data_IF_114317414067
#
_entry.id   IF_114317414067
#
_cell.length_a   1.000
_cell.length_b   1.000
_cell.length_c   1.000
_cell.angle_alpha   90.00
_cell.angle_beta   90.00
_cell.angle_gamma   90.00
#
_symmetry.space_group_name_H-M   'P 1'
#
loop_
_entity.id
_entity.type
_entity.pdbx_description
1 polymer ?
#
# COMPACT_ATOMS: atom_id res chain seq x y z
N UNK A 1 12.22 -38.04 25.38
CA UNK A 1 12.86 -36.93 24.56
C UNK A 1 14.09 -36.38 25.50
N UNK A 2 15.31 -35.61 24.78
CA UNK A 2 16.10 -34.77 25.03
C UNK A 2 15.36 -33.48 25.36
N UNK A 3 15.95 -32.96 26.93
CA UNK A 3 15.33 -31.71 27.34
C UNK A 3 15.63 -30.60 26.90
N UNK A 4 16.60 -30.31 26.27
CA UNK A 4 16.81 -29.22 25.04
C UNK A 4 15.49 -29.36 24.08
N UNK A 5 15.07 -30.16 23.33
CA UNK A 5 14.70 -29.93 22.34
C UNK A 5 12.96 -29.85 23.08
N UNK A 6 12.26 -30.07 24.79
CA UNK A 6 11.23 -29.64 25.21
C UNK A 6 11.64 -27.97 25.41
N UNK A 7 12.68 -27.46 25.64
CA UNK A 7 12.89 -26.31 26.23
C UNK A 7 12.57 -25.09 24.05
N UNK A 8 13.24 -25.72 23.22
CA UNK A 8 12.83 -25.06 22.03
C UNK A 8 11.73 -25.18 21.46
N UNK A 9 10.74 -26.05 22.23
CA UNK A 9 9.40 -26.32 21.70
C UNK A 9 8.50 -25.28 22.30
N UNK A 10 8.89 -25.16 23.99
CA UNK A 10 8.26 -24.16 24.70
C UNK A 10 8.44 -22.43 24.34
N UNK A 11 9.83 -22.75 23.73
CA UNK A 11 10.35 -21.03 23.64
C UNK A 11 10.26 -20.92 21.89
N UNK A 12 9.80 -21.54 21.12
CA UNK A 12 9.12 -21.45 19.73
C UNK A 12 8.11 -20.18 19.65
N UNK A 13 8.21 -18.66 18.97
CA UNK A 13 7.31 -18.42 19.16
C UNK A 13 6.26 -18.49 17.91
N UNK A 14 5.22 -18.93 19.30
CA UNK A 14 3.63 -18.90 18.29
C UNK A 14 3.15 -17.44 17.87
N UNK A 15 3.81 -16.84 16.45
CA UNK A 15 3.16 -16.26 15.75
C UNK A 15 1.47 -16.11 16.17
N UNK A 16 0.59 -15.27 16.42
CA UNK A 16 -0.43 -15.29 16.33
C UNK A 16 -0.90 -15.36 14.96
N UNK A 17 -2.13 -16.21 14.77
CA UNK A 17 -2.55 -16.37 13.44
C UNK A 17 -2.86 -14.99 12.87
N UNK A 18 -2.16 -14.76 11.74
CA UNK A 18 -2.54 -13.30 10.64
C UNK A 18 -4.16 -13.68 10.61
N UNK A 19 -4.71 -12.43 10.85
CA UNK A 19 -5.89 -12.40 10.75
C UNK A 19 -6.17 -11.73 9.41
N UNK A 20 -6.44 -12.06 8.44
CA UNK A 20 -6.12 -11.92 6.66
C UNK A 20 -7.49 -10.91 7.02
N UNK A 21 -8.51 -10.96 7.90
CA UNK A 21 -9.72 -9.62 7.74
C UNK A 21 -8.69 -8.01 7.93
N UNK A 22 -7.73 -8.08 8.25
CA UNK A 22 -6.93 -6.66 8.46
C UNK A 22 -6.98 -5.77 7.29
N UNK A 23 -6.73 -4.45 6.82
CA UNK A 23 -5.98 -4.04 5.84
C UNK A 23 -4.36 -4.02 5.63
N UNK A 24 -3.59 -4.76 6.37
CA UNK A 24 -2.33 -5.12 6.15
C UNK A 24 -2.28 -6.02 4.98
N UNK A 25 -2.82 -6.96 5.14
CA UNK A 25 -3.14 -8.33 4.24
C UNK A 25 -3.44 -7.46 2.69
N UNK A 26 -4.48 -7.26 2.79
CA UNK A 26 -4.68 -6.54 1.77
C UNK A 26 -4.04 -5.33 1.45
N UNK A 27 -2.89 -4.88 1.91
CA UNK A 27 -2.21 -3.58 1.61
C UNK A 27 -1.03 -4.52 0.65
N UNK A 28 -0.62 -5.49 1.21
CA UNK A 28 0.75 -6.26 1.11
C UNK A 28 0.27 -7.07 -0.59
N UNK A 29 -1.35 -7.04 -0.83
CA UNK A 29 -1.47 -7.53 -1.77
C UNK A 29 -1.41 -6.56 -2.94
N UNK A 30 -2.05 -5.47 -2.56
CA UNK A 30 -1.90 -4.60 -3.17
C UNK A 30 -0.48 -4.01 -3.29
N UNK A 31 0.27 -3.78 -2.87
CA UNK A 31 1.65 -3.88 -3.48
C UNK A 31 2.12 -4.75 -4.27
N UNK A 32 1.84 -5.96 -4.41
CA UNK A 32 2.60 -7.31 -4.96
C UNK A 32 2.21 -6.96 -6.24
N UNK A 33 0.78 -6.57 -6.50
CA UNK A 33 0.14 -6.51 -8.00
C UNK A 33 0.80 -4.87 -8.75
N UNK A 34 0.76 -3.80 -7.63
CA UNK A 34 1.27 -2.50 -8.05
C UNK A 34 2.65 -2.33 -8.77
N UNK A 35 3.74 -3.52 -8.18
CA UNK A 35 4.58 -3.61 -8.18
C UNK A 35 5.10 -4.65 -9.77
N UNK A 36 3.78 -5.51 -9.88
CA UNK A 36 3.93 -6.51 -10.99
C UNK A 36 3.62 -6.17 -12.43
N UNK A 37 2.74 -5.05 -12.13
CA UNK A 37 2.30 -3.91 -13.20
C UNK A 37 3.72 -3.12 -13.61
N UNK A 38 4.19 -2.77 -12.45
CA UNK A 38 5.08 -1.59 -12.92
C UNK A 38 6.44 -2.32 -13.50
N UNK A 39 6.73 -3.57 -13.32
CA UNK A 39 8.11 -4.17 -13.91
C UNK A 39 7.52 -4.66 -15.55
N UNK A 40 6.33 -4.40 -15.81
CA UNK A 40 5.78 -4.51 -17.50
C UNK A 40 6.17 -3.14 -18.23
N UNK A 41 6.32 -1.86 -17.30
CA UNK A 41 6.29 -0.69 -17.89
C UNK A 41 7.22 0.13 -18.21
N UNK A 42 7.12 0.59 -19.80
CA UNK A 42 8.31 1.69 -20.29
C UNK A 42 8.82 2.46 -19.58
N UNK A 43 9.91 3.34 -19.75
CA UNK A 43 10.82 4.49 -19.29
C UNK A 43 9.90 5.76 -19.08
N UNK A 44 8.62 5.28 -20.23
CA UNK A 44 7.72 6.94 -20.72
C UNK A 44 6.62 6.76 -19.40
N UNK A 45 5.97 5.65 -18.97
CA UNK A 45 4.58 5.52 -18.33
C UNK A 45 5.29 5.61 -16.77
N UNK A 46 4.14 5.96 -16.70
CA UNK A 46 4.19 6.16 -14.84
C UNK A 46 2.53 5.27 -14.47
N UNK A 47 2.47 4.67 -12.85
CA UNK A 47 1.37 3.98 -12.79
C UNK A 47 -0.01 5.32 -12.17
N UNK A 48 -0.89 5.14 -12.61
CA UNK A 48 -1.63 5.95 -12.45
C UNK A 48 -2.88 4.89 -11.78
N UNK A 49 -3.56 5.32 -10.81
CA UNK A 49 -4.91 4.36 -10.30
C UNK A 49 -6.21 5.32 -10.61
N UNK A 50 -7.08 4.57 -11.58
CA UNK A 50 -8.15 5.33 -12.01
C UNK A 50 -9.57 4.70 -11.39
N UNK A 51 -10.09 5.80 -10.85
CA UNK A 51 -11.25 5.27 -9.65
C UNK A 51 -12.46 5.26 -10.83
N UNK A 52 -12.94 4.28 -10.75
CA UNK A 52 -14.67 3.72 -10.87
C UNK A 52 -15.49 3.99 -9.84
N UNK A 53 -15.58 5.61 -9.99
CA UNK A 53 -17.01 6.01 -9.09
C UNK A 53 -18.16 6.77 -9.97
N UNK A 54 -19.09 6.33 -9.46
CA UNK A 54 -20.87 7.05 -10.17
C UNK A 54 -20.64 7.75 -11.65
N UNK A 55 -20.33 7.40 -12.50
CA UNK A 55 -20.87 7.84 -14.22
C UNK A 55 -19.64 8.40 -13.86
N UNK A 56 -17.94 9.33 -14.15
CA UNK A 56 -16.85 9.75 -14.12
C UNK A 56 -15.68 9.21 -13.81
N UNK A 57 -15.22 8.69 -14.83
CA UNK A 57 -13.92 8.22 -14.19
C UNK A 57 -12.58 9.33 -13.48
N UNK A 58 -12.10 9.30 -11.93
CA UNK A 58 -11.26 10.33 -12.04
C UNK A 58 -10.31 9.44 -11.86
N UNK A 59 -9.00 10.20 -12.34
CA UNK A 59 -7.51 9.50 -12.52
C UNK A 59 -6.38 10.35 -11.36
N UNK A 60 -6.33 9.58 -10.44
CA UNK A 60 -5.23 10.14 -9.67
C UNK A 60 -3.90 9.67 -9.91
N UNK A 61 -2.70 9.93 -10.08
CA UNK A 61 -1.40 10.29 -9.81
C UNK A 61 -1.12 9.67 -8.74
N UNK A 62 -1.36 8.61 -8.00
CA UNK A 62 -0.61 8.26 -6.78
C UNK A 62 0.71 8.08 -6.73
N UNK A 63 0.87 8.51 -5.26
CA UNK A 63 2.69 8.73 -5.02
C UNK A 63 2.91 7.81 -3.79
N UNK A 64 1.79 7.56 -2.78
CA UNK A 64 1.97 7.05 -2.03
C UNK A 64 0.68 6.18 -1.49
N UNK A 65 0.69 4.87 -0.75
CA UNK A 65 -0.18 4.37 -0.76
C UNK A 65 -0.03 3.64 1.23
N UNK A 66 -1.20 3.89 2.10
CA UNK A 66 -0.78 3.74 3.04
C UNK A 66 -2.52 2.85 3.47
N UNK A 67 -2.47 2.45 5.10
CA UNK A 67 -3.20 1.33 5.41
C UNK A 67 -3.68 2.34 6.92
N UNK A 68 -5.03 1.21 7.82
CA UNK A 68 -4.95 1.60 8.99
C UNK A 68 -5.56 0.22 9.41
N UNK A 69 -5.01 -0.76 10.38
CA UNK A 69 -6.08 -1.54 10.62
C UNK A 69 -7.64 -1.42 11.26
N UNK A 70 -8.68 -1.55 11.32
CA UNK A 70 -9.26 -3.29 10.66
C UNK A 70 -9.07 -3.38 9.17
N UNK A 71 -9.29 -2.01 8.32
CA UNK A 71 -10.43 -1.87 7.46
C UNK A 71 -9.77 -1.03 6.48
N UNK A 72 -9.16 0.42 6.62
CA UNK A 72 -9.36 1.68 5.79
C UNK A 72 -7.56 1.29 5.41
N UNK A 73 -7.90 1.83 3.77
CA UNK A 73 -6.59 2.25 3.05
C UNK A 73 -6.40 3.69 2.60
N UNK A 74 -5.55 4.24 2.61
CA UNK A 74 -5.20 5.83 1.83
C UNK A 74 -4.49 5.75 0.78
N UNK A 75 -4.74 7.07 -0.12
CA UNK A 75 -4.16 7.37 -1.33
C UNK A 75 -3.84 8.76 -1.51
N UNK A 76 -2.53 8.78 -1.63
CA UNK A 76 -2.02 10.09 -1.87
C UNK A 76 -1.50 10.32 -2.90
N UNK A 77 -1.87 11.45 -3.44
CA UNK A 77 -1.33 12.08 -5.02
C UNK A 77 -2.30 13.18 -5.52
N UNK A 78 -1.97 13.56 -6.61
CA UNK A 78 -2.82 14.63 -7.49
C UNK A 78 -4.16 14.21 -7.95
N UNK A 79 -5.14 14.96 -8.49
CA UNK A 79 -5.80 14.74 -9.14
C UNK A 79 -6.34 16.00 -10.02
N UNK A 80 -6.17 16.19 -11.47
CA UNK A 80 -6.06 17.63 -12.16
C UNK A 80 -5.01 18.47 -11.82
N UNK A 81 -4.11 17.70 -11.40
CA UNK A 81 -2.62 18.93 -10.83
C UNK A 81 -2.63 19.19 -9.36
N UNK A 82 -3.75 18.94 -8.71
CA UNK A 82 -3.78 19.30 -7.28
C UNK A 82 -3.73 18.15 -6.46
N UNK A 83 -3.24 18.81 -5.11
CA UNK A 83 -2.73 17.42 -4.03
C UNK A 83 -3.97 16.59 -3.49
N UNK A 84 -4.39 15.89 -3.69
CA UNK A 84 -5.17 14.79 -3.10
C UNK A 84 -5.35 13.79 -2.49
N UNK A 85 -6.39 13.62 -1.70
CA UNK A 85 -6.41 12.23 -1.26
C UNK A 85 -7.89 11.48 -0.97
N UNK A 86 -7.40 10.23 -1.23
CA UNK A 86 -8.83 8.75 -1.45
C UNK A 86 -8.68 8.17 -0.23
N UNK A 87 -9.80 8.31 0.35
CA UNK A 87 -9.78 7.56 1.65
C UNK A 87 -10.90 6.23 1.10
N UNK A 88 -10.44 4.94 1.43
CA UNK A 88 -11.29 3.70 0.52
C UNK A 88 -11.52 2.94 2.35
N UNK A 89 -12.20 2.08 2.14
CA UNK A 89 -13.05 1.11 3.21
C UNK A 89 -12.18 -0.05 2.56
N UNK A 90 -11.79 -1.00 2.55
CA UNK A 90 -10.96 -2.18 2.22
C UNK A 90 -12.51 -2.64 1.01
N UNK A 91 -13.72 -3.56 1.82
CA UNK A 91 -14.09 -3.81 0.68
C UNK A 91 -15.09 -3.39 0.21
N UNK A 92 -14.73 -2.21 -0.37
CA UNK A 92 -15.02 -1.23 -1.30
C UNK A 92 -14.07 -0.97 -2.38
N UNK A 93 -12.93 -1.64 -2.46
CA UNK A 93 -12.14 -1.46 -3.35
C UNK A 93 -12.53 -1.93 -4.66
N UNK A 94 -12.31 -0.93 -5.40
CA UNK A 94 -12.50 -0.94 -6.90
C UNK A 94 -12.07 0.17 -7.59
N UNK A 95 -10.74 -0.51 -7.85
CA UNK A 95 -9.77 0.84 -9.07
C UNK A 95 -9.08 -0.26 -10.27
N UNK A 96 -8.86 0.36 -11.08
CA UNK A 96 -7.80 0.17 -12.34
C UNK A 96 -6.88 0.66 -12.12
N UNK A 97 -5.80 -0.38 -12.27
CA UNK A 97 -4.31 0.33 -12.43
C UNK A 97 -3.94 0.15 -14.04
N UNK A 98 -3.47 1.32 -14.09
CA UNK A 98 -3.42 1.89 -15.60
C UNK A 98 -1.91 3.09 -15.66
N UNK A 99 -1.17 2.52 -16.99
CA UNK A 99 -0.30 3.62 -17.64
C UNK A 99 -1.05 5.40 -17.52
N UNK A 100 -0.19 5.98 -17.48
CA UNK A 100 -0.52 7.27 -17.71
C UNK A 100 1.26 7.97 -18.31
N UNK A 101 1.31 8.89 -19.65
CA UNK A 101 2.63 9.91 -19.85
C UNK A 101 3.09 9.92 -18.61
N UNK A 102 4.65 10.14 -18.36
CA UNK A 102 5.42 11.07 -17.60
C UNK A 102 5.09 12.19 -17.68
N UNK A 103 4.64 12.96 -16.53
CA UNK A 103 4.54 14.12 -16.17
C UNK A 103 5.83 14.97 -16.75
N UNK A 104 7.13 15.01 -15.94
CA UNK A 104 8.26 15.38 -16.88
C UNK A 104 9.25 14.38 -17.59
N UNK A 105 9.56 14.84 -18.46
CA UNK A 105 10.05 13.74 -19.47
C UNK A 105 11.67 14.29 -19.25
N UNK A 106 11.75 14.53 -18.65
CA UNK A 106 13.53 14.87 -18.02
C UNK A 106 13.80 14.21 -17.29
N UNK A 107 12.89 13.67 -16.39
CA UNK A 107 12.99 12.72 -15.20
C UNK A 107 12.71 11.35 -15.39
N UNK A 108 13.28 10.10 -14.89
CA UNK A 108 13.20 8.69 -15.06
C UNK A 108 11.41 8.88 -14.30
N UNK A 109 10.67 7.73 -14.56
CA UNK A 109 9.64 7.06 -15.06
C UNK A 109 9.19 6.99 -12.72
N UNK A 110 8.21 7.97 -12.49
CA UNK A 110 8.21 8.01 -10.82
C UNK A 110 7.70 6.44 -10.66
N UNK A 111 7.67 5.59 -9.89
CA UNK A 111 7.02 4.14 -8.85
C UNK A 111 6.44 4.70 -8.15
N UNK A 112 5.23 4.09 -7.39
CA UNK A 112 4.73 4.44 -6.23
C UNK A 112 5.52 4.03 -5.11
N UNK A 113 5.46 4.70 -4.19
CA UNK A 113 6.04 4.16 -2.86
C UNK A 113 4.78 3.83 -1.78
N UNK A 114 5.71 3.27 -1.06
CA UNK A 114 4.21 2.50 -0.13
C UNK A 114 4.70 3.03 1.50
N UNK A 115 3.53 3.95 2.29
CA UNK A 115 4.43 3.85 3.80
C UNK A 115 3.52 2.93 4.51
N UNK A 116 4.60 2.23 5.45
CA UNK A 116 4.08 1.10 6.41
C UNK A 116 3.34 2.19 7.54
N UNK A 117 1.99 1.91 8.02
CA UNK A 117 1.55 2.70 9.51
C UNK A 117 2.65 2.40 10.61
N UNK A 118 3.82 3.16 10.90
CA UNK A 118 4.91 2.62 11.72
C UNK A 118 3.55 2.26 12.99
N UNK A 119 3.09 1.55 13.48
CA UNK A 119 2.23 1.69 14.89
C UNK A 119 3.18 1.42 16.23
N UNK A 120 4.61 1.11 15.43
CA UNK A 120 5.26 0.70 16.57
C UNK A 120 6.79 2.01 17.11
N UNK A 121 6.34 3.06 16.49
CA UNK A 121 7.53 4.40 17.05
C UNK A 121 6.84 5.51 17.32
N UNK A 122 5.67 5.38 17.76
CA UNK A 122 4.97 6.97 18.41
C UNK A 122 5.25 6.91 19.85
N UNK A 123 5.38 5.56 20.30
CA UNK A 123 5.58 5.73 22.26
C UNK A 123 7.27 5.93 22.82
N UNK A 124 8.10 6.08 21.30
CA UNK A 124 9.39 6.33 21.86
C UNK A 124 9.81 7.88 22.01
N UNK A 125 8.47 8.85 21.82
CA UNK A 125 9.03 10.31 21.75
C UNK A 125 8.50 11.20 22.88
N UNK A 126 7.48 10.29 23.77
CA UNK A 126 7.13 11.23 24.94
C UNK A 126 7.31 10.41 26.43
N UNK A 127 8.76 10.70 26.44
CA UNK A 127 9.86 10.47 27.69
C UNK A 127 10.80 11.06 27.41
N UNK A 128 11.64 11.71 28.15
CA UNK A 128 12.15 12.67 28.61
C UNK A 128 13.35 14.09 27.58
#
# INVERSE_FOLDING_TARGET
>A
MRKEVLEQIENFPIEAPRDYNMADWKFEKLIEQIKTFEEDLDDDHEVALKLASFGSAVVMYVMTIGYQNPDMLYFYGFVDGQPAQLIQHMSQLNFLITSVEKIDKDKPARRIGFALPTSDKIEEKIED
#
